data_IF_848865557451
#
_entry.id   IF_848865557451
#
_cell.length_a   1.000
_cell.length_b   1.000
_cell.length_c   1.000
_cell.angle_alpha   90.00
_cell.angle_beta   90.00
_cell.angle_gamma   90.00
#
_symmetry.space_group_name_H-M   'P 1'
#
loop_
_entity.id
_entity.type
_entity.pdbx_description
1 polymer ?
#
# COMPACT_ATOMS: atom_id res chain seq x y z
N UNK A 1 6.08 15.90 -17.83
CA UNK A 1 6.97 14.92 -17.43
C UNK A 1 8.42 14.55 -17.52
N UNK A 2 8.66 14.27 -18.74
CA UNK A 2 9.96 13.83 -19.50
C UNK A 2 10.54 15.01 -19.55
N UNK A 3 9.83 16.25 -20.04
CA UNK A 3 10.44 17.52 -20.11
C UNK A 3 11.08 18.23 -19.02
N UNK A 4 10.28 18.02 -18.21
CA UNK A 4 10.16 18.53 -16.67
C UNK A 4 11.77 17.61 -16.17
N UNK A 5 11.94 16.62 -15.94
CA UNK A 5 12.88 15.87 -15.80
C UNK A 5 14.26 16.05 -16.33
N UNK A 6 13.96 15.83 -17.57
CA UNK A 6 15.06 16.71 -18.49
C UNK A 6 15.55 17.97 -18.23
N UNK A 7 15.29 18.88 -18.24
CA UNK A 7 14.97 20.43 -17.96
C UNK A 7 16.15 20.02 -16.77
N UNK A 8 15.71 19.37 -15.19
CA UNK A 8 16.59 19.45 -14.24
C UNK A 8 17.24 19.18 -14.11
N UNK A 9 18.16 17.94 -14.78
CA UNK A 9 19.14 17.55 -15.23
C UNK A 9 20.06 18.37 -16.33
N UNK A 10 19.38 19.05 -17.27
CA UNK A 10 20.28 20.02 -17.94
C UNK A 10 20.65 21.42 -17.04
N UNK A 11 19.60 21.76 -16.10
CA UNK A 11 19.74 22.88 -15.81
C UNK A 11 21.19 22.43 -14.50
N UNK A 12 21.27 21.71 -13.89
CA UNK A 12 22.57 21.03 -13.02
C UNK A 12 23.61 20.91 -13.93
N UNK A 13 24.84 21.94 -13.78
CA UNK A 13 25.85 22.13 -14.36
C UNK A 13 27.28 21.01 -13.66
N UNK A 14 26.46 20.31 -13.12
CA UNK A 14 27.60 18.86 -12.81
C UNK A 14 26.84 17.32 -13.23
N UNK A 15 25.59 17.54 -14.40
CA UNK A 15 25.74 16.18 -14.76
C UNK A 15 25.47 16.63 -16.58
N UNK A 16 25.59 15.76 -17.16
CA UNK A 16 25.23 15.78 -18.74
C UNK A 16 24.58 14.47 -18.91
N UNK A 17 23.54 14.79 -19.69
CA UNK A 17 22.16 14.11 -20.42
C UNK A 17 22.78 13.62 -21.29
N UNK A 18 22.81 12.30 -21.47
CA UNK A 18 23.23 11.45 -22.39
C UNK A 18 21.38 10.95 -23.49
N UNK A 19 20.19 10.63 -22.74
CA UNK A 19 19.38 10.00 -23.34
C UNK A 19 17.98 10.52 -22.70
N UNK A 20 16.47 11.02 -22.96
CA UNK A 20 15.91 10.83 -22.35
C UNK A 20 14.46 10.31 -23.37
N UNK A 21 13.71 9.03 -22.66
CA UNK A 21 12.73 8.60 -23.84
C UNK A 21 11.32 8.22 -22.85
N UNK A 22 10.25 8.21 -23.57
CA UNK A 22 8.96 7.93 -22.96
C UNK A 22 8.95 6.06 -23.47
N UNK A 23 9.16 5.51 -23.19
CA UNK A 23 8.93 3.65 -23.76
C UNK A 23 7.33 4.00 -23.79
N UNK A 24 6.58 3.30 -25.06
CA UNK A 24 4.90 2.94 -24.79
C UNK A 24 4.35 1.83 -24.30
N UNK A 25 5.36 0.95 -23.71
CA UNK A 25 4.51 -0.27 -23.38
C UNK A 25 5.90 -1.24 -22.38
N UNK A 26 5.09 -0.92 -21.18
CA UNK A 26 4.27 0.23 -20.21
C UNK A 26 4.89 1.07 -20.55
N UNK A 27 4.28 2.16 -19.80
CA UNK A 27 4.58 3.75 -19.96
C UNK A 27 5.30 4.09 -19.18
N UNK A 28 6.67 4.10 -19.51
CA UNK A 28 8.08 4.27 -18.50
C UNK A 28 8.91 5.77 -19.07
N UNK A 29 8.73 6.72 -17.84
CA UNK A 29 9.78 7.33 -18.52
C UNK A 29 11.79 6.88 -17.84
N UNK A 30 12.43 6.72 -18.97
CA UNK A 30 13.46 6.20 -18.85
C UNK A 30 14.92 7.60 -19.01
N UNK A 31 15.33 8.02 -18.33
CA UNK A 31 16.71 9.25 -18.40
C UNK A 31 17.92 9.04 -17.91
N UNK A 32 19.06 8.79 -19.25
CA UNK A 32 20.64 8.33 -18.83
C UNK A 32 20.89 9.51 -18.64
N UNK A 33 22.22 9.78 -18.17
CA UNK A 33 22.65 10.69 -17.47
C UNK A 33 24.52 10.58 -17.27
N UNK A 34 25.27 11.45 -16.99
CA UNK A 34 26.35 11.43 -16.55
C UNK A 34 26.39 12.47 -15.52
N UNK A 35 26.94 11.94 -14.77
CA UNK A 35 27.66 12.98 -13.63
C UNK A 35 28.92 13.21 -13.71
N UNK A 36 29.54 14.55 -12.96
CA UNK A 36 30.84 14.73 -13.41
C UNK A 36 31.69 14.48 -11.99
N UNK A 37 30.83 14.02 -11.41
CA UNK A 37 31.82 13.13 -9.83
C UNK A 37 31.43 11.99 -9.71
N UNK A 38 30.78 11.44 -10.64
CA UNK A 38 30.85 9.82 -10.69
C UNK A 38 31.49 9.35 -12.48
N UNK A 39 32.01 8.38 -12.11
CA UNK A 39 32.61 8.17 -13.73
C UNK A 39 31.64 7.35 -14.56
N UNK A 40 30.38 6.42 -14.05
CA UNK A 40 29.50 5.70 -14.82
C UNK A 40 28.41 6.37 -15.43
N UNK A 41 27.73 5.94 -16.41
CA UNK A 41 26.74 6.27 -16.82
C UNK A 41 25.59 6.20 -15.86
N UNK A 42 24.64 6.66 -15.46
CA UNK A 42 23.75 6.63 -14.49
C UNK A 42 22.22 6.72 -15.42
N UNK A 43 21.33 5.91 -14.96
CA UNK A 43 19.77 5.78 -15.48
C UNK A 43 18.83 5.77 -14.41
N UNK A 44 17.94 6.38 -14.76
CA UNK A 44 16.55 6.85 -13.69
C UNK A 44 15.28 5.67 -14.89
N UNK A 45 14.54 5.13 -14.13
CA UNK A 45 13.05 4.19 -14.16
C UNK A 45 11.78 5.37 -13.50
N UNK A 46 11.12 5.58 -13.99
CA UNK A 46 9.70 5.64 -13.43
C UNK A 46 8.35 5.45 -14.33
N UNK A 47 7.34 4.96 -13.75
CA UNK A 47 5.89 5.23 -14.32
C UNK A 47 5.63 6.41 -14.67
N UNK A 48 4.98 6.44 -15.80
CA UNK A 48 4.56 7.40 -16.56
C UNK A 48 2.71 7.48 -15.96
N UNK A 49 2.40 8.52 -15.25
CA UNK A 49 1.06 8.45 -14.68
C UNK A 49 0.27 8.85 -15.84
N UNK A 50 -0.87 7.98 -15.83
CA UNK A 50 -2.33 8.13 -17.11
C UNK A 50 -2.16 9.42 -16.82
N UNK A 51 -2.65 10.03 -18.14
CA UNK A 51 -3.10 11.01 -18.19
C UNK A 51 -4.70 11.59 -17.86
N UNK A 52 -4.59 12.75 -17.04
CA UNK A 52 -6.00 13.22 -16.62
C UNK A 52 -6.31 12.90 -15.23
N UNK A 53 -5.00 12.41 -14.28
CA UNK A 53 -5.35 12.48 -13.09
C UNK A 53 -4.58 14.07 -12.63
N UNK A 54 -5.13 14.89 -12.04
CA UNK A 54 -5.10 16.22 -11.25
C UNK A 54 -3.88 16.13 -10.39
N UNK A 55 -3.42 15.31 -9.68
CA UNK A 55 -2.46 15.16 -8.71
C UNK A 55 -1.34 14.77 -9.07
N UNK A 56 -1.19 13.53 -9.94
CA UNK A 56 -0.05 13.11 -10.51
C UNK A 56 1.02 13.86 -11.17
N UNK A 57 1.10 15.02 -11.45
CA UNK A 57 1.83 15.87 -12.37
C UNK A 57 2.96 16.62 -11.22
N UNK A 58 1.96 16.96 -10.43
CA UNK A 58 2.50 18.33 -9.46
C UNK A 58 3.35 17.69 -8.35
N UNK A 59 2.80 16.76 -7.63
CA UNK A 59 2.85 16.09 -6.41
C UNK A 59 4.31 15.15 -7.19
N UNK A 60 4.30 14.17 -8.42
CA UNK A 60 5.09 13.61 -8.60
C UNK A 60 6.66 14.56 -8.91
N UNK A 61 6.37 15.65 -9.34
CA UNK A 61 7.23 16.25 -9.79
C UNK A 61 8.26 16.99 -8.59
N UNK A 62 7.20 17.11 -7.67
CA UNK A 62 7.65 17.82 -6.38
C UNK A 62 8.46 16.47 -5.51
N UNK A 63 8.00 15.23 -5.82
CA UNK A 63 8.74 13.83 -5.12
C UNK A 63 9.92 13.69 -6.16
N UNK A 64 10.06 14.30 -7.31
CA UNK A 64 11.21 14.00 -8.41
C UNK A 64 11.94 15.18 -7.80
N UNK A 65 11.94 16.40 -7.12
CA UNK A 65 12.45 17.43 -6.55
C UNK A 65 12.91 17.24 -5.44
N UNK A 66 12.17 16.55 -4.74
CA UNK A 66 12.63 16.50 -3.28
C UNK A 66 13.85 14.85 -3.27
N UNK A 67 13.67 14.18 -4.25
CA UNK A 67 14.54 12.60 -4.30
C UNK A 67 16.17 13.39 -4.99
N UNK A 68 16.15 14.90 -5.42
CA UNK A 68 17.23 15.49 -6.13
C UNK A 68 18.01 14.22 -7.12
N UNK A 69 17.24 14.36 -8.63
CA UNK A 69 17.78 13.56 -9.62
C UNK A 69 19.66 14.14 -10.05
N UNK A 70 19.48 15.44 -8.96
CA UNK A 70 21.43 15.89 -9.58
C UNK A 70 22.51 15.75 -8.59
N UNK A 71 21.95 15.19 -7.39
CA UNK A 71 22.73 14.87 -6.21
C UNK A 71 22.67 13.58 -6.05
N UNK A 72 23.80 12.70 -6.54
CA UNK A 72 23.92 11.03 -6.31
C UNK A 72 23.87 10.64 -5.25
N UNK A 73 23.87 11.49 -4.47
CA UNK A 73 23.32 10.62 -3.31
C UNK A 73 22.84 11.66 -2.24
N UNK A 74 21.41 12.48 -2.59
CA UNK A 74 20.75 12.86 -1.29
C UNK A 74 20.13 11.38 -1.01
N UNK A 75 20.40 11.72 0.67
CA UNK A 75 20.32 10.37 1.48
C UNK A 75 19.23 9.61 1.13
N UNK A 76 19.71 8.21 0.50
CA UNK A 76 18.31 7.24 -0.04
C UNK A 76 18.17 7.13 -1.66
N UNK A 77 19.65 6.70 -1.86
CA UNK A 77 19.75 6.17 -3.70
C UNK A 77 20.99 5.45 -4.02
N UNK A 78 20.55 4.43 -3.45
CA UNK A 78 21.82 3.40 -4.19
C UNK A 78 21.63 2.70 -5.53
N UNK A 79 22.68 2.56 -6.23
CA UNK A 79 22.57 1.82 -7.96
C UNK A 79 21.35 0.39 -7.56
N UNK A 80 20.40 0.13 -8.61
CA UNK A 80 19.77 -0.79 -8.16
C UNK A 80 19.93 -1.70 -9.59
N UNK A 81 20.90 -1.65 -10.36
CA UNK A 81 21.24 -2.40 -11.63
C UNK A 81 22.26 -1.92 -12.47
N UNK A 82 22.54 -2.77 -12.94
CA UNK A 82 23.61 -2.30 -14.12
C UNK A 82 23.27 -3.30 -15.53
N UNK A 83 22.63 -2.32 -16.40
CA UNK A 83 22.45 -2.84 -18.15
C UNK A 83 23.01 -2.41 -18.55
N UNK A 84 23.93 -2.53 -19.86
CA UNK A 84 24.66 -2.35 -20.81
C UNK A 84 25.74 -1.44 -20.64
N UNK A 85 26.36 -1.22 -19.22
CA UNK A 85 27.18 -0.23 -18.51
C UNK A 85 26.39 1.20 -18.25
N UNK A 86 25.38 0.68 -17.96
CA UNK A 86 24.13 2.04 -17.33
C UNK A 86 24.07 1.50 -15.95
N UNK A 87 24.11 2.29 -15.12
CA UNK A 87 23.94 1.94 -13.26
C UNK A 87 22.38 2.38 -13.01
N UNK A 88 21.55 1.72 -13.09
CA UNK A 88 19.83 2.35 -13.10
C UNK A 88 19.35 2.57 -11.42
N UNK A 89 18.51 3.45 -11.19
CA UNK A 89 17.99 3.71 -9.62
C UNK A 89 16.45 4.25 -10.24
N UNK A 90 15.50 3.93 -9.23
CA UNK A 90 14.32 3.56 -9.17
C UNK A 90 13.41 2.78 -8.94
N UNK A 91 12.37 2.47 -10.27
CA UNK A 91 11.00 1.53 -9.63
C UNK A 91 11.83 -0.16 -10.22
N UNK A 92 13.38 -0.12 -10.22
CA UNK A 92 13.65 -1.27 -11.09
C UNK A 92 13.66 -2.01 -12.25
N UNK A 93 13.97 -2.72 -13.03
CA UNK A 93 13.50 -3.66 -13.76
C UNK A 93 12.99 -4.73 -13.88
N UNK A 94 11.73 -5.40 -14.30
CA UNK A 94 10.68 -5.98 -14.64
C UNK A 94 10.97 -7.40 -14.05
N UNK A 95 11.24 -7.92 -12.73
CA UNK A 95 11.49 -8.83 -12.45
C UNK A 95 11.22 -10.18 -13.31
N UNK A 96 12.29 -10.79 -12.90
CA UNK A 96 12.21 -12.62 -14.13
C UNK A 96 10.53 -13.12 -14.62
N UNK A 97 9.94 -12.38 -13.67
CA UNK A 97 8.51 -13.25 -13.95
C UNK A 97 7.75 -12.88 -15.23
N UNK A 98 8.05 -11.75 -15.50
CA UNK A 98 7.22 -10.43 -16.66
C UNK A 98 8.05 -10.72 -17.99
N UNK A 99 9.10 -11.76 -17.95
CA UNK A 99 9.85 -11.74 -19.36
C UNK A 99 8.33 -13.48 -19.70
N UNK A 100 8.10 -12.70 -21.23
CA UNK A 100 7.41 -13.60 -22.40
C UNK A 100 8.12 -15.03 -22.26
N UNK A 101 9.15 -14.81 -22.14
CA UNK A 101 10.08 -16.41 -22.66
C UNK A 101 9.98 -17.53 -21.63
N UNK A 102 9.65 -16.74 -20.19
CA UNK A 102 9.74 -17.68 -19.13
C UNK A 102 8.14 -17.88 -18.46
N UNK A 103 7.38 -16.75 -19.44
CA UNK A 103 5.70 -17.33 -18.81
C UNK A 103 4.78 -18.17 -19.23
N UNK A 104 4.91 -19.53 -17.90
CA UNK A 104 4.64 -20.86 -18.86
C UNK A 104 5.57 -21.58 -18.79
N UNK A 105 6.41 -21.44 -18.01
CA UNK A 105 7.29 -22.55 -17.76
C UNK A 105 6.73 -23.47 -16.49
N UNK A 106 7.23 -24.84 -16.34
CA UNK A 106 7.27 -25.80 -15.09
C UNK A 106 7.65 -24.99 -13.78
N UNK A 107 8.65 -24.24 -13.98
CA UNK A 107 9.63 -23.71 -13.02
C UNK A 107 8.95 -22.64 -12.43
N UNK A 108 8.20 -21.93 -13.03
CA UNK A 108 7.30 -20.69 -12.86
C UNK A 108 6.20 -20.83 -11.95
N UNK A 109 5.50 -21.74 -12.46
CA UNK A 109 4.32 -22.17 -12.33
C UNK A 109 4.44 -23.29 -10.38
N UNK A 110 5.43 -23.52 -10.70
CA UNK A 110 5.82 -24.37 -8.85
C UNK A 110 6.15 -23.17 -7.99
N UNK A 111 6.66 -22.03 -8.37
CA UNK A 111 7.63 -21.33 -7.47
C UNK A 111 6.08 -20.11 -7.02
N UNK A 112 5.34 -19.86 -8.43
CA UNK A 112 3.98 -19.21 -7.82
C UNK A 112 2.66 -20.08 -6.75
N UNK A 113 2.95 -21.24 -7.00
CA UNK A 113 2.05 -22.19 -5.97
C UNK A 113 2.70 -22.64 -4.86
N UNK A 114 3.79 -22.34 -4.94
CA UNK A 114 4.55 -22.10 -3.36
C UNK A 114 4.10 -20.91 -2.53
N UNK A 115 4.61 -19.61 -3.75
CA UNK A 115 4.50 -18.53 -2.87
C UNK A 115 2.51 -17.82 -2.11
N UNK A 116 1.88 -18.73 -3.16
CA UNK A 116 0.33 -18.96 -3.15
C UNK A 116 0.49 -19.48 -1.64
N UNK A 117 0.79 -21.27 -1.43
CA UNK A 117 0.62 -21.26 0.02
C UNK A 117 0.81 -20.62 0.83
N UNK A 118 2.84 -19.94 0.86
CA UNK A 118 3.13 -19.14 1.68
C UNK A 118 2.37 -17.69 2.20
N UNK A 119 1.66 -17.15 1.27
CA UNK A 119 0.56 -16.53 1.55
C UNK A 119 -0.75 -16.63 2.09
N UNK A 120 -1.00 -17.81 1.81
CA UNK A 120 -2.41 -18.54 2.73
C UNK A 120 -2.32 -18.99 4.08
N UNK A 121 -0.98 -19.37 4.13
CA UNK A 121 -0.35 -19.69 5.82
C UNK A 121 -0.43 -18.36 6.73
N UNK A 122 0.56 -16.94 5.98
CA UNK A 122 0.97 -15.67 6.52
C UNK A 122 -0.31 -15.18 6.69
N UNK A 123 -1.72 -14.96 6.17
CA UNK A 123 -2.81 -14.55 6.42
C UNK A 123 -3.65 -15.19 7.77
N UNK A 124 -3.74 -16.97 7.59
CA UNK A 124 -3.77 -17.75 8.51
C UNK A 124 -3.34 -17.65 10.31
N UNK A 125 -1.90 -17.48 10.24
CA UNK A 125 -1.26 -17.04 11.35
C UNK A 125 -1.79 -15.62 11.90
N UNK A 126 -2.05 -14.92 10.87
CA UNK A 126 -3.14 -13.41 11.84
C UNK A 126 -4.37 -13.69 12.04
N UNK A 127 -4.60 -14.92 11.78
CA UNK A 127 -6.47 -15.08 11.63
C UNK A 127 -7.05 -14.20 10.58
N UNK A 128 -6.43 -13.80 9.77
CA UNK A 128 -7.26 -13.27 8.54
C UNK A 128 -7.74 -14.42 7.53
N UNK A 129 -8.58 -14.71 7.06
CA UNK A 129 -8.50 -15.21 5.86
C UNK A 129 -9.34 -14.44 4.14
N UNK A 130 -8.24 -14.08 3.64
CA UNK A 130 -8.63 -13.40 2.00
C UNK A 130 -10.00 -14.11 1.65
N UNK A 131 -11.23 -13.07 0.81
CA UNK A 131 -11.80 -13.92 0.43
C UNK A 131 -12.30 -13.78 -1.26
N UNK A 132 -12.80 -14.78 -1.50
CA UNK A 132 -13.56 -14.73 -3.05
C UNK A 132 -14.57 -14.10 -3.37
N UNK A 133 -15.51 -14.26 -2.58
CA UNK A 133 -16.94 -14.24 -2.13
C UNK A 133 -17.10 -12.92 -1.90
N UNK A 134 -17.44 -11.52 -2.32
CA UNK A 134 -17.78 -10.34 -1.69
C UNK A 134 -18.82 -9.98 -1.88
N UNK A 135 -19.93 -11.34 -1.49
CA UNK A 135 -21.33 -11.17 -0.82
C UNK A 135 -21.73 -10.25 0.57
N UNK A 136 -20.51 -10.36 1.55
CA UNK A 136 -20.84 -9.63 2.77
C UNK A 136 -20.74 -8.38 2.62
N UNK A 137 -19.78 -7.58 1.62
CA UNK A 137 -20.05 -6.37 1.45
C UNK A 137 -21.44 -5.57 0.56
N UNK A 138 -22.32 -6.45 -0.27
CA UNK A 138 -23.18 -6.07 -0.67
C UNK A 138 -23.62 -4.95 -0.11
N UNK A 139 -24.27 -5.13 1.49
CA UNK A 139 -25.08 -4.22 2.12
C UNK A 139 -24.36 -2.52 2.08
N UNK A 140 -22.84 -2.51 1.39
CA UNK A 140 -22.51 -1.23 1.63
C UNK A 140 -21.88 -0.65 -0.13
N UNK A 141 -22.34 -1.40 -0.75
CA UNK A 141 -22.10 -1.86 -2.46
C UNK A 141 -22.49 0.15 -2.71
N UNK A 142 -23.64 0.43 -2.62
CA UNK A 142 -24.01 2.13 -2.71
C UNK A 142 -23.28 3.19 -2.50
N UNK A 143 -23.03 3.42 -0.78
CA UNK A 143 -22.20 4.61 0.10
C UNK A 143 -22.00 3.93 1.26
N UNK A 144 -20.90 4.29 1.89
CA UNK A 144 -20.57 3.49 3.52
C UNK A 144 -21.08 4.95 4.31
N UNK A 145 -21.26 6.26 3.38
CA UNK A 145 -21.78 7.14 4.42
C UNK A 145 -23.26 6.79 4.33
N UNK A 146 -24.22 6.82 3.69
CA UNK A 146 -25.53 6.25 3.69
C UNK A 146 -25.50 4.83 5.02
N UNK A 147 -24.51 3.94 5.08
CA UNK A 147 -24.41 3.27 6.24
C UNK A 147 -24.30 3.39 7.33
N UNK A 148 -23.40 4.70 7.44
CA UNK A 148 -22.39 5.36 8.63
C UNK A 148 -24.03 5.74 9.25
N UNK A 149 -24.66 6.62 8.88
CA UNK A 149 -25.89 7.37 9.27
C UNK A 149 -27.09 6.85 9.76
N UNK A 150 -27.18 5.48 9.30
CA UNK A 150 -28.30 4.49 9.74
C UNK A 150 -28.05 3.96 11.07
N UNK A 151 -26.62 3.85 11.62
CA UNK A 151 -26.56 4.10 13.24
C UNK A 151 -27.36 4.85 14.32
N UNK A 152 -27.32 4.67 15.22
CA UNK A 152 -27.50 5.37 16.15
C UNK A 152 -26.41 6.81 17.26
N UNK A 153 -25.14 6.45 16.71
CA UNK A 153 -24.41 7.00 16.87
C UNK A 153 -22.85 7.27 16.57
N UNK A 154 -22.60 8.22 16.04
CA UNK A 154 -21.56 7.97 15.45
C UNK A 154 -19.86 9.00 16.07
N UNK A 155 -18.67 8.70 15.19
CA UNK A 155 -17.27 9.50 15.82
C UNK A 155 -16.73 8.89 14.95
N UNK A 156 -15.72 10.00 14.72
CA UNK A 156 -14.67 10.27 14.34
C UNK A 156 -13.34 10.20 15.12
N UNK A 157 -12.18 9.43 15.09
CA UNK A 157 -11.14 9.08 15.70
C UNK A 157 -9.44 9.94 14.99
N UNK A 158 -9.29 10.43 15.69
CA UNK A 158 -7.87 10.74 15.03
C UNK A 158 -6.52 10.65 15.80
N UNK A 159 -5.72 10.10 14.85
CA UNK A 159 -4.22 10.09 15.25
C UNK A 159 -3.57 11.31 16.19
N UNK A 160 -3.32 11.57 16.91
CA UNK A 160 -2.21 12.47 18.31
C UNK A 160 -1.60 13.41 17.32
N UNK A 161 -0.61 12.79 16.48
CA UNK A 161 0.18 13.61 16.00
C UNK A 161 -0.23 14.48 14.69
N UNK A 162 -1.64 14.65 14.60
CA UNK A 162 -2.11 15.02 13.16
C UNK A 162 -2.92 14.87 11.80
N UNK A 163 -2.94 15.61 11.21
CA UNK A 163 -3.29 14.96 9.92
C UNK A 163 -2.29 14.18 8.79
N UNK A 164 -1.60 14.33 9.06
CA UNK A 164 -0.60 13.43 8.58
C UNK A 164 -0.39 12.14 8.99
N UNK A 165 -0.81 11.79 10.03
CA UNK A 165 -0.72 10.54 10.75
C UNK A 165 -1.81 9.63 10.71
N UNK A 166 -2.12 8.75 9.63
CA UNK A 166 -3.28 7.40 9.51
C UNK A 166 -3.03 6.60 10.88
N UNK A 167 -4.25 5.81 10.48
CA UNK A 167 -4.62 5.09 12.00
C UNK A 167 -3.57 3.80 12.18
N UNK A 168 -3.14 3.40 10.51
CA UNK A 168 -1.95 2.34 10.55
C UNK A 168 -0.52 2.91 11.31
N UNK A 169 -0.66 4.21 11.85
CA UNK A 169 0.91 4.20 12.73
C UNK A 169 0.15 4.48 13.99
N UNK A 170 -0.85 4.23 14.67
CA UNK A 170 -1.28 4.54 16.10
C UNK A 170 -0.20 3.22 17.07
N UNK A 171 0.20 3.46 18.06
CA UNK A 171 0.98 1.93 18.40
C UNK A 171 -0.05 0.85 18.85
N UNK A 172 0.37 -0.50 18.34
CA UNK A 172 0.00 -1.40 19.18
C UNK A 172 -0.67 -1.66 19.98
N UNK A 173 -0.35 -1.29 21.26
CA UNK A 173 -1.56 -1.13 22.29
C UNK A 173 -2.57 -0.63 22.14
N UNK A 174 -2.70 0.91 21.20
CA UNK A 174 -3.79 1.98 20.95
C UNK A 174 -4.90 0.89 19.98
N UNK A 175 -3.71 0.21 18.97
CA UNK A 175 -5.02 -0.48 18.36
C UNK A 175 -5.40 -2.14 19.03
N UNK A 176 -4.94 -1.97 19.66
CA UNK A 176 -5.61 -3.53 20.48
C UNK A 176 -6.77 -3.14 21.50
N UNK A 177 -5.94 -1.94 22.49
CA UNK A 177 -7.26 -1.12 22.91
C UNK A 177 -8.83 -0.94 22.13
N UNK A 178 -8.35 -0.15 20.63
CA UNK A 178 -9.49 -0.18 19.59
C UNK A 178 -10.33 -1.29 19.48
N UNK A 179 -9.92 -2.60 19.20
CA UNK A 179 -10.36 -3.80 18.80
C UNK A 179 -11.18 -4.27 19.83
N UNK A 180 -10.65 -4.14 21.72
CA UNK A 180 -11.27 -4.91 22.61
C UNK A 180 -12.25 -4.05 22.94
N UNK A 181 -12.97 -2.46 22.51
CA UNK A 181 -13.92 -1.97 22.37
C UNK A 181 -14.88 -2.61 21.34
N UNK A 182 -14.13 -2.29 20.13
CA UNK A 182 -15.41 -2.96 19.15
C UNK A 182 -15.81 -4.07 19.47
N UNK A 183 -15.02 -5.26 19.89
CA UNK A 183 -15.84 -6.35 20.34
C UNK A 183 -16.37 -6.76 21.38
N UNK A 184 -16.32 -5.74 22.41
CA UNK A 184 -17.74 -5.86 23.61
C UNK A 184 -19.07 -5.26 23.14
N UNK A 185 -18.75 -4.86 21.96
CA UNK A 185 -20.14 -4.21 21.51
C UNK A 185 -20.91 -4.88 19.92
N UNK A 186 -20.41 -5.94 20.07
CA UNK A 186 -20.73 -6.98 19.15
C UNK A 186 -20.92 -8.66 19.77
N UNK A 187 -21.96 -9.05 19.20
CA UNK A 187 -22.67 -10.68 19.73
C UNK A 187 -21.50 -11.36 18.82
N UNK A 188 -20.66 -11.04 17.86
CA UNK A 188 -20.35 -11.90 16.42
C UNK A 188 -18.37 -10.95 16.45
N UNK A 189 -17.77 -10.94 17.67
CA UNK A 189 -16.61 -10.76 18.04
C UNK A 189 -15.22 -11.04 16.92
N UNK A 190 -15.58 -13.09 16.57
CA UNK A 190 -14.55 -13.64 16.20
C UNK A 190 -15.06 -13.38 14.68
N UNK A 191 -16.02 -12.87 13.97
CA UNK A 191 -16.07 -13.16 12.57
C UNK A 191 -17.21 -11.91 12.32
N UNK A 192 -16.34 -11.16 11.63
CA UNK A 192 -15.71 -9.88 11.45
C UNK A 192 -15.64 -9.77 10.06
N UNK A 193 -15.50 -8.88 9.12
CA UNK A 193 -15.48 -8.53 7.90
C UNK A 193 -14.50 -7.30 7.51
N UNK A 194 -13.77 -7.52 6.74
CA UNK A 194 -12.63 -6.52 6.91
C UNK A 194 -12.68 -5.97 4.73
N UNK A 195 -12.52 -5.27 4.35
CA UNK A 195 -11.97 -4.85 3.28
C UNK A 195 -10.68 -4.19 3.45
N UNK A 196 -10.09 -4.59 1.91
CA UNK A 196 -8.57 -3.60 1.67
C UNK A 196 -8.41 -2.75 0.41
N UNK A 197 -8.82 -1.40 0.25
CA UNK A 197 -8.50 -0.97 -1.02
C UNK A 197 -7.67 -1.73 -1.88
N UNK A 198 -8.09 -1.75 -3.33
CA UNK A 198 -7.45 -2.28 -4.40
C UNK A 198 -6.41 -1.94 -5.28
N UNK A 199 -6.58 -0.61 -5.15
CA UNK A 199 -5.28 0.74 -5.48
C UNK A 199 -4.31 0.52 -4.33
N UNK A 200 -3.98 -0.19 -3.00
CA UNK A 200 -2.74 0.13 -2.88
C UNK A 200 -1.49 -1.07 -3.28
N UNK A 201 -0.50 -0.50 -3.57
CA UNK A 201 0.39 -1.26 -4.10
C UNK A 201 1.02 -2.77 -3.34
N UNK A 202 0.71 -2.86 -2.64
CA UNK A 202 1.09 -3.99 -1.91
C UNK A 202 0.10 -5.42 -2.26
N UNK A 203 -1.58 -4.70 -2.95
CA UNK A 203 -2.72 -5.74 -3.31
C UNK A 203 -2.25 -6.39 -4.54
N UNK A 204 -1.16 -5.66 -5.54
CA UNK A 204 -0.60 -5.99 -6.56
C UNK A 204 0.46 -6.74 -6.33
N UNK A 205 1.24 -6.98 -5.48
CA UNK A 205 2.83 -7.51 -5.70
C UNK A 205 3.70 -6.31 -6.40
N UNK A 206 3.48 -5.02 -6.39
CA UNK A 206 4.29 -4.11 -7.43
C UNK A 206 5.85 -4.45 -6.66
N UNK A 207 6.76 -4.28 -6.91
CA UNK A 207 8.06 -5.09 -6.49
C UNK A 207 8.22 -3.25 -7.16
N UNK A 208 8.24 -2.58 -6.15
CA UNK A 208 8.99 -1.34 -6.15
C UNK A 208 8.82 -0.32 -4.93
N UNK A 209 8.17 -0.72 -3.58
CA UNK A 209 8.68 0.29 -2.75
C UNK A 209 8.91 0.58 -2.12
N UNK A 210 9.70 -0.74 -1.96
CA UNK A 210 11.01 -1.03 -0.78
C UNK A 210 12.18 -1.74 -0.95
N UNK A 211 12.80 -1.30 -2.08
CA UNK A 211 14.16 -1.98 -2.25
C UNK A 211 15.51 -1.62 -0.93
N UNK A 212 15.69 -2.04 0.25
CA UNK A 212 16.63 -1.63 0.64
C UNK A 212 18.24 -1.21 -0.11
N UNK A 213 18.86 -0.12 0.22
CA UNK A 213 20.47 -0.01 0.02
C UNK A 213 20.68 -0.82 0.59
N UNK A 214 22.04 -1.25 -0.42
CA UNK A 214 22.65 -2.69 0.14
C UNK A 214 24.28 -2.28 -0.41
N UNK A 215 24.96 -2.57 0.41
CA UNK A 215 26.80 -2.41 0.13
C UNK A 215 27.59 -2.64 -0.58
N UNK A 216 28.23 -2.63 -1.71
CA UNK A 216 29.20 -3.41 -2.50
C UNK A 216 29.52 -4.68 -1.41
N UNK A 217 29.59 -5.59 -1.71
CA UNK A 217 29.43 -7.11 -1.43
C UNK A 217 28.63 -7.64 -0.87
N UNK A 218 27.03 -7.35 -0.61
CA UNK A 218 26.10 -7.81 -0.46
C UNK A 218 24.91 -7.65 -0.53
N UNK A 219 24.87 -9.39 -0.78
CA UNK A 219 23.95 -9.95 -1.52
C UNK A 219 22.57 -8.99 -1.38
N UNK A 220 21.67 -8.48 -2.41
CA UNK A 220 20.06 -8.88 -2.20
C UNK A 220 19.73 -9.91 -1.77
N UNK A 221 18.68 -9.18 -0.29
CA UNK A 221 17.62 -9.65 0.19
C UNK A 221 16.77 -10.52 -0.99
N UNK A 222 16.41 -11.42 -1.33
CA UNK A 222 15.29 -11.94 -2.15
C UNK A 222 13.88 -10.75 -1.61
N UNK A 223 13.32 -10.32 -3.10
CA UNK A 223 11.79 -9.71 -3.12
C UNK A 223 11.39 -9.92 -2.30
N UNK A 224 10.67 -9.04 -1.23
CA UNK A 224 9.39 -9.85 -0.77
C UNK A 224 8.72 -10.72 -1.55
N UNK A 225 7.95 -11.67 -0.88
CA UNK A 225 7.03 -12.61 -1.60
C UNK A 225 5.56 -12.02 -1.63
N UNK A 226 4.53 -12.22 -2.22
CA UNK A 226 3.40 -12.03 -2.92
C UNK A 226 2.66 -11.64 -1.41
N UNK A 227 2.17 -10.24 -0.94
CA UNK A 227 1.60 -10.16 0.44
C UNK A 227 0.30 -11.23 0.11
N UNK A 228 -0.44 -11.30 -1.24
CA UNK A 228 -1.78 -11.86 -1.32
C UNK A 228 -1.64 -13.20 -2.16
N UNK A 229 -2.39 -14.23 -1.76
CA UNK A 229 -2.46 -15.18 -2.84
C UNK A 229 -2.82 -14.62 -4.74
N UNK A 230 -2.32 -15.04 -5.89
CA UNK A 230 -2.94 -14.85 -6.87
C UNK A 230 -4.53 -15.18 -7.01
N UNK A 231 -5.17 -16.26 -6.53
CA UNK A 231 -6.45 -15.82 -6.62
C UNK A 231 -7.45 -15.08 -5.60
N UNK A 232 -6.32 -14.23 -4.98
CA UNK A 232 -7.15 -12.86 -4.13
C UNK A 232 -6.46 -11.81 -5.54
N UNK A 233 -5.56 -11.60 -5.67
CA UNK A 233 -5.31 -10.55 -6.68
C UNK A 233 -5.51 -10.54 -7.47
N UNK A 234 -5.83 -11.68 -8.41
CA UNK A 234 -6.89 -11.70 -9.27
C UNK A 234 -8.24 -12.24 -9.32
N UNK A 235 -8.99 -11.86 -8.17
CA UNK A 235 -10.25 -12.59 -7.89
C UNK A 235 -11.26 -11.45 -7.67
N UNK A 236 -12.48 -11.62 -7.74
CA UNK A 236 -13.51 -10.53 -7.87
C UNK A 236 -13.24 -9.74 -6.61
N UNK A 237 -13.34 -8.49 -7.06
CA UNK A 237 -13.47 -7.28 -6.28
C UNK A 237 -14.75 -7.01 -5.57
N UNK A 238 -15.20 -6.61 -4.47
CA UNK A 238 -16.43 -5.86 -4.04
C UNK A 238 -16.21 -4.12 -4.56
N UNK A 239 -17.12 -3.62 -5.13
CA UNK A 239 -17.07 -2.26 -5.81
C UNK A 239 -17.80 -1.76 -4.36
N UNK A 240 -17.44 -1.14 -4.05
CA UNK A 240 -18.20 -0.05 -2.30
C UNK A 240 -18.23 1.61 -3.13
N UNK A 241 -19.38 2.19 -3.55
CA UNK A 241 -18.95 3.21 -3.93
C UNK A 241 -18.29 3.65 -5.42
N UNK A 242 -17.31 3.95 -5.52
CA UNK A 242 -16.63 4.29 -6.37
C UNK A 242 -15.36 3.02 -6.56
N UNK A 243 -14.98 2.34 -4.77
CA UNK A 243 -13.47 1.49 -4.76
C UNK A 243 -14.04 0.07 -5.07
N UNK A 244 -13.01 -0.50 -5.41
CA UNK A 244 -13.00 -1.52 -5.29
C UNK A 244 -12.22 -2.01 -4.81
N UNK A 245 -12.65 -2.91 -3.63
CA UNK A 245 -11.67 -3.82 -1.88
C UNK A 245 -11.68 -5.29 -2.52
N UNK A 246 -10.33 -5.97 -1.74
CA UNK A 246 -10.30 -6.98 -1.60
C UNK A 246 -10.81 -7.14 -0.44
N UNK A 247 -11.47 -8.36 0.03
CA UNK A 247 -11.62 -8.82 1.46
C UNK A 247 -11.27 -9.83 2.22
N UNK A 248 -11.66 -9.74 3.54
CA UNK A 248 -10.95 -10.71 4.40
C UNK A 248 -12.10 -11.09 5.51
N UNK A 249 -12.02 -11.87 6.53
CA UNK A 249 -12.49 -12.01 7.18
C UNK A 249 -12.00 -12.71 8.97
N UNK A 250 -12.18 -12.69 9.73
CA UNK A 250 -11.61 -13.02 10.38
C UNK A 250 -12.23 -12.37 12.33
N UNK A 251 -11.13 -12.52 13.73
CA UNK A 251 -11.52 -12.05 14.49
C UNK A 251 -11.00 -10.52 14.51
N UNK A 252 -12.02 -9.54 15.04
CA UNK A 252 -11.82 -8.00 15.38
C UNK A 252 -10.60 -7.61 16.04
N UNK A 253 -9.31 -8.72 16.54
CA UNK A 253 -8.68 -8.97 17.04
C UNK A 253 -7.38 -9.18 16.26
N UNK A 254 -7.65 -9.53 14.80
CA UNK A 254 -6.71 -9.41 13.62
C UNK A 254 -6.61 -8.20 12.78
N UNK A 255 -7.45 -7.30 13.32
CA UNK A 255 -7.61 -5.24 12.58
C UNK A 255 -6.03 -5.08 12.42
N UNK A 256 -5.12 -5.25 13.81
CA UNK A 256 -3.83 -4.54 14.18
C UNK A 256 -3.18 -5.68 13.18
N UNK A 257 -2.90 -6.88 13.02
CA UNK A 257 -2.46 -7.54 12.39
C UNK A 257 -2.29 -7.96 10.60
N UNK A 258 -3.41 -6.60 10.24
CA UNK A 258 -3.22 -6.66 8.92
C UNK A 258 -1.73 -6.09 8.52
N UNK A 259 -1.69 -6.12 7.10
CA UNK A 259 -0.04 -5.53 6.38
C UNK A 259 0.74 -6.43 5.72
N UNK A 260 1.76 -5.97 5.39
CA UNK A 260 2.46 -6.59 4.44
C UNK A 260 4.21 -6.59 4.73
N UNK A 261 4.95 -7.77 4.38
CA UNK A 261 6.47 -7.57 4.67
C UNK A 261 6.90 -6.48 3.73
N UNK A 262 7.30 -5.04 3.73
CA UNK A 262 8.36 -4.27 2.83
C UNK A 262 9.70 -5.32 2.77
N UNK A 263 10.14 -6.03 3.62
CA UNK A 263 11.33 -6.62 3.48
C UNK A 263 11.34 -7.77 4.35
N UNK A 264 12.02 -8.88 4.43
CA UNK A 264 12.14 -9.70 5.11
C UNK A 264 11.45 -9.82 6.79
N UNK A 265 12.35 -8.73 6.71
CA UNK A 265 12.57 -7.83 8.31
C UNK A 265 11.74 -7.09 8.98
N UNK A 266 10.86 -6.34 7.91
CA UNK A 266 10.32 -5.20 8.28
C UNK A 266 8.72 -5.43 7.52
N UNK A 267 7.93 -5.04 9.17
CA UNK A 267 6.36 -5.35 8.76
C UNK A 267 5.58 -4.18 8.92
N UNK A 268 5.01 -3.67 7.52
CA UNK A 268 4.20 -2.18 7.58
C UNK A 268 2.61 -2.88 7.94
N UNK A 269 2.67 -2.02 8.98
CA UNK A 269 0.94 -2.20 9.24
C UNK A 269 0.27 -1.58 8.33
N UNK A 270 -0.91 -2.31 7.90
CA UNK A 270 -2.16 -1.76 7.37
C UNK A 270 -3.72 -1.57 8.04
N UNK A 271 -3.91 -1.15 8.78
CA UNK A 271 -5.60 -0.77 9.45
C UNK A 271 -6.43 -1.45 8.04
N UNK A 272 -7.23 -2.02 8.23
CA UNK A 272 -8.14 -2.02 7.38
C UNK A 272 -9.36 -1.05 6.45
N UNK A 273 -9.28 -0.54 5.62
CA UNK A 273 -10.22 0.73 5.13
C UNK A 273 -11.47 0.35 5.80
N UNK A 274 -12.30 -0.82 5.36
CA UNK A 274 -13.53 -1.04 6.43
C UNK A 274 -13.46 -2.14 6.87
N UNK A 275 -14.34 -1.86 8.18
CA UNK A 275 -14.69 -3.25 9.46
C UNK A 275 -16.10 -3.20 9.97
N UNK A 276 -16.77 -4.29 9.65
CA UNK A 276 -17.99 -4.64 10.79
C UNK A 276 -18.03 -6.31 10.81
N UNK A 277 -18.40 -6.50 12.03
CA UNK A 277 -18.99 -7.64 12.44
C UNK A 277 -19.89 -8.50 11.95
N UNK A 278 -20.51 -9.58 11.52
CA UNK A 278 -21.73 -10.16 10.63
C UNK A 278 -23.05 -9.88 11.30
N UNK A 279 -23.13 -9.65 12.61
CA UNK A 279 -24.57 -8.96 13.22
C UNK A 279 -24.40 -7.37 12.83
N UNK A 280 -23.61 -6.69 12.33
CA UNK A 280 -23.66 -5.50 11.67
C UNK A 280 -24.22 -3.86 12.93
N UNK A 281 -23.75 -4.49 13.81
CA UNK A 281 -24.11 -3.62 14.86
C UNK A 281 -23.10 -2.10 15.14
N UNK A 282 -21.83 -2.26 14.25
CA UNK A 282 -21.02 -1.16 14.52
C UNK A 282 -20.76 -1.56 12.49
N UNK A 283 -19.99 -0.46 12.02
CA UNK A 283 -19.07 -0.22 10.81
C UNK A 283 -17.97 1.01 11.32
N UNK A 284 -16.77 0.26 10.94
CA UNK A 284 -15.36 1.46 11.28
C UNK A 284 -14.59 1.66 9.61
N UNK A 285 -14.63 2.58 9.24
CA UNK A 285 -14.14 3.85 8.03
C UNK A 285 -13.70 4.43 8.26
N UNK A 286 -12.35 3.98 7.65
CA UNK A 286 -10.99 4.52 7.89
C UNK A 286 -10.74 5.48 6.05
N UNK A 287 -11.20 5.34 5.41
CA UNK A 287 -10.94 6.29 3.77
C UNK A 287 -9.69 5.54 3.32
N UNK A 288 -9.19 6.08 2.46
CA UNK A 288 -8.12 5.61 1.05
C UNK A 288 -7.06 6.40 1.52
N UNK A 289 -7.30 7.76 1.78
CA UNK A 289 -6.20 8.61 2.35
C UNK A 289 -6.28 9.29 3.39
N UNK A 290 -7.14 8.94 4.45
CA UNK A 290 -7.82 9.72 5.78
C UNK A 290 -6.75 9.60 6.32
N UNK A 291 -6.86 10.61 7.73
CA UNK A 291 -6.28 10.43 9.13
C UNK A 291 -7.08 10.04 9.90
N UNK A 292 -8.06 9.90 9.54
CA UNK A 292 -9.48 9.51 10.31
C UNK A 292 -10.25 8.19 10.40
N UNK A 293 -10.70 8.11 11.56
CA UNK A 293 -11.17 6.55 11.74
C UNK A 293 -13.13 6.53 11.69
N UNK A 294 -13.90 6.65 11.22
CA UNK A 294 -15.25 6.84 11.75
C UNK A 294 -15.73 5.90 11.80
N UNK A 295 -16.36 5.88 13.34
CA UNK A 295 -16.85 4.97 13.65
C UNK A 295 -18.31 5.26 14.28
N UNK A 296 -19.04 3.99 12.86
CA UNK A 296 -20.99 4.28 13.81
C UNK A 296 -21.49 2.89 13.98
N UNK A 297 -22.17 3.02 15.30
CA UNK A 297 -22.53 1.77 16.17
C UNK A 297 -23.56 2.44 16.89
N UNK A 298 -23.64 1.38 18.82
CA UNK A 298 -24.75 1.66 19.16
C UNK A 298 -24.48 3.09 20.26
N UNK A 299 -24.53 4.36 21.00
CA UNK A 299 -23.74 4.98 21.53
C UNK A 299 -23.60 4.07 22.79
N UNK A 300 -23.07 3.74 23.40
CA UNK A 300 -22.67 2.89 24.31
C UNK A 300 -20.92 2.27 23.73
N UNK A 301 -20.95 2.37 22.25
CA UNK A 301 -19.89 1.83 21.20
C UNK A 301 -19.59 3.54 21.98
N UNK A 302 -19.66 3.98 20.94
CA UNK A 302 -19.16 5.62 20.69
C UNK A 302 -18.58 6.49 21.84
N UNK A 303 -19.68 6.35 23.20
CA UNK A 303 -18.84 6.63 24.58
C UNK A 303 -17.79 5.83 25.58
N UNK A 304 -17.70 4.40 24.89
CA UNK A 304 -16.45 3.65 25.37
C UNK A 304 -15.31 3.95 24.86
N UNK A 305 -15.35 4.27 23.48
CA UNK A 305 -13.97 4.36 22.98
C UNK A 305 -13.37 5.74 23.06
N UNK A 306 -14.03 6.96 23.96
CA UNK A 306 -13.40 7.92 24.96
C UNK A 306 -12.88 7.23 25.70
N UNK A 307 -13.33 6.30 26.24
CA UNK A 307 -11.75 5.57 27.59
C UNK A 307 -10.14 5.18 26.59
N UNK A 308 -10.37 5.77 25.33
CA UNK A 308 -8.87 4.90 24.64
C UNK A 308 -7.86 6.23 24.74
N UNK A 309 -6.51 5.46 25.20
CA UNK A 309 -5.76 6.99 25.48
C UNK A 309 -4.65 6.66 24.46
N UNK A 310 -4.35 8.13 24.12
CA UNK A 310 -3.83 7.95 22.48
C UNK A 310 -4.26 8.48 21.44
N UNK A 311 -5.53 8.90 21.47
CA UNK A 311 -6.34 9.52 20.54
C UNK A 311 -7.43 10.56 20.69
N UNK A 312 -7.63 11.32 19.80
CA UNK A 312 -8.59 12.11 19.98
C UNK A 312 -9.85 11.65 19.13
N UNK A 313 -10.95 11.88 19.75
CA UNK A 313 -12.85 11.56 19.56
C UNK A 313 -13.65 12.84 19.45
N UNK A 314 -13.97 12.47 17.80
CA UNK A 314 -15.12 13.71 17.46
C UNK A 314 -16.23 13.01 17.16
N UNK A 315 -17.47 13.47 17.85
CA UNK A 315 -18.28 12.86 17.83
C UNK A 315 -19.03 13.71 16.85
N UNK A 316 -19.71 13.28 15.89
CA UNK A 316 -21.23 13.35 14.74
C UNK A 316 -22.48 13.35 15.27
N UNK A 317 -23.06 14.78 15.18
CA UNK A 317 -24.20 14.25 15.64
C UNK A 317 -25.47 14.17 14.48
#
# INVERSE_FOLDING_TARGET
MLEVATAMIEADENTDLVSAVVDGDPVFVRIVYRSRWWPRVLGYRGHVPAPGRRDSSREYAEQLSRLAVCEPLGRQAEVLTVDGGIEWWGDGYPTLHLSPDLAGSTATADAAAADDNEAWARWRERRLTPLTDTGPARWLAQSTRTAHVAYPARAVLRHPDGPNSGISGLPAPVLDALCTVLARHTSTPDECWFCVWDGYAWVHDTPGSFTPYLREGETAPPPPKPALPSMIRSGPRATIAQFDYVLFSGPVTAAPRMGWYGTPGWFWVEWPNLIWPTDRVWLADSGIDDDWLEISGPRGLVDELDTIAGVTLERLD
#
